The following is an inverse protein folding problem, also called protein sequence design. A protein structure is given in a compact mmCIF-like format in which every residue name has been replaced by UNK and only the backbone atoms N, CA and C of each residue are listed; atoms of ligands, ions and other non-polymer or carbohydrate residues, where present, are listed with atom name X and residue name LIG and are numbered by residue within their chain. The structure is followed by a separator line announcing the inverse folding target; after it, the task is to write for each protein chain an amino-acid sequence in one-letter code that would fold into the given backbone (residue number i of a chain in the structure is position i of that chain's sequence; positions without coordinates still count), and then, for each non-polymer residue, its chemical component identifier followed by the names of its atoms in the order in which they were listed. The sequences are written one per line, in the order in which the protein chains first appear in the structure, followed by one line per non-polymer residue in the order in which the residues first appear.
data_IF_777538683213
#
_entry.id   IF_777538683213
#
_cell.length_a   1.000
_cell.length_b   1.000
_cell.length_c   1.000
_cell.angle_alpha   90.00
_cell.angle_beta   90.00
_cell.angle_gamma   90.00
#
_symmetry.space_group_name_H-M   'P 1'
#
loop_
_entity.id
_entity.type
_entity.pdbx_description
1 polymer ?
#
# COMPACT_ATOMS: atom_id res chain seq x y z
N UNK A 1 -29.45 -25.52 11.36
CA UNK A 1 -29.67 -25.26 9.68
C UNK A 1 -29.83 -24.04 9.26
N UNK A 2 -28.32 -23.73 9.14
CA UNK A 2 -28.33 -22.15 8.79
C UNK A 2 -27.53 -22.64 7.42
N UNK A 3 -27.17 -23.80 6.96
CA UNK A 3 -26.65 -24.60 5.30
C UNK A 3 -27.35 -23.80 4.31
N UNK A 4 -28.74 -23.99 4.28
CA UNK A 4 -29.55 -24.11 3.11
C UNK A 4 -29.69 -22.58 2.38
N UNK A 5 -28.89 -21.52 2.67
CA UNK A 5 -29.25 -20.23 1.93
C UNK A 5 -27.80 -19.70 1.36
N UNK A 6 -27.58 -20.44 0.66
CA UNK A 6 -26.37 -19.69 -0.84
C UNK A 6 -26.85 -19.86 -1.62
N UNK A 7 -27.20 -18.78 -2.11
CA UNK A 7 -27.68 -18.16 -3.32
C UNK A 7 -27.36 -18.44 -4.51
N UNK A 8 -27.28 -19.54 -5.89
CA UNK A 8 -26.56 -19.70 -6.90
C UNK A 8 -26.62 -18.37 -7.25
N UNK A 9 -25.01 -18.13 -7.12
CA UNK A 9 -24.16 -17.33 -8.15
C UNK A 9 -24.29 -17.77 -9.36
N UNK A 10 -24.56 -17.30 -11.01
CA UNK A 10 -24.03 -17.44 -12.20
C UNK A 10 -23.22 -17.90 -12.03
N UNK A 11 -22.48 -19.17 -12.47
CA UNK A 11 -21.12 -19.32 -12.97
C UNK A 11 -20.66 -18.57 -14.28
N UNK A 12 -19.75 -17.62 -14.31
CA UNK A 12 -19.09 -16.85 -15.37
C UNK A 12 -18.34 -17.61 -15.71
N UNK A 13 -18.76 -18.43 -17.14
CA UNK A 13 -18.27 -18.99 -17.99
C UNK A 13 -17.29 -18.14 -19.19
N UNK A 14 -15.75 -18.54 -19.31
CA UNK A 14 -15.59 -17.33 -19.97
C UNK A 14 -15.86 -17.74 -21.90
N UNK A 15 -16.20 -16.92 -22.47
CA UNK A 15 -16.45 -16.86 -23.89
C UNK A 15 -14.93 -17.04 -24.42
N UNK A 16 -14.38 -18.32 -24.91
CA UNK A 16 -13.39 -18.43 -26.13
C UNK A 16 -13.59 -17.15 -26.93
N UNK A 17 -12.63 -16.01 -26.55
CA UNK A 17 -12.80 -15.34 -27.67
C UNK A 17 -12.10 -15.96 -28.85
N UNK A 18 -12.83 -16.23 -30.29
CA UNK A 18 -11.97 -16.70 -31.46
C UNK A 18 -11.06 -15.49 -31.62
N UNK A 19 -9.77 -15.08 -32.16
CA UNK A 19 -9.17 -14.83 -32.54
C UNK A 19 -9.91 -14.10 -33.93
N UNK A 20 -9.94 -12.44 -34.05
CA UNK A 20 -10.24 -11.49 -35.13
C UNK A 20 -9.03 -11.54 -36.05
N UNK A 21 -8.75 -11.54 -37.02
CA UNK A 21 -7.66 -11.34 -37.81
C UNK A 21 -7.14 -10.03 -37.91
N UNK A 22 -6.25 -9.73 -37.43
CA UNK A 22 -5.31 -8.54 -37.68
C UNK A 22 -5.80 -7.74 -38.74
N UNK A 23 -5.62 -6.83 -38.87
CA UNK A 23 -5.90 -5.64 -40.09
C UNK A 23 -4.23 -5.15 -40.36
N UNK A 24 -3.76 -6.17 -41.57
CA UNK A 24 -2.42 -5.40 -41.70
C UNK A 24 -2.21 -3.94 -42.16
N UNK A 25 -1.24 -3.21 -41.12
CA UNK A 25 -1.46 -2.22 -41.70
C UNK A 25 -0.63 -1.22 -40.75
N UNK A 26 0.44 -1.95 -39.94
CA UNK A 26 1.35 -1.31 -39.14
C UNK A 26 2.62 -2.23 -40.07
N UNK A 27 3.27 -0.98 -40.50
CA UNK A 27 4.77 -1.32 -41.05
C UNK A 27 5.53 -0.95 -39.71
N UNK A 28 6.18 -2.21 -39.36
CA UNK A 28 6.87 -2.33 -38.14
C UNK A 28 8.05 -1.47 -39.24
N UNK A 29 8.58 -0.13 -38.40
CA UNK A 29 10.03 0.59 -38.66
C UNK A 29 10.98 -0.63 -38.37
N UNK A 30 12.09 -0.44 -38.91
CA UNK A 30 13.11 -1.25 -39.05
C UNK A 30 13.85 -1.34 -37.40
N UNK A 31 13.79 -1.91 -36.37
CA UNK A 31 14.89 -1.39 -35.45
C UNK A 31 15.95 -1.43 -35.53
N UNK A 32 16.44 0.09 -35.81
CA UNK A 32 17.69 0.53 -35.51
C UNK A 32 18.22 -0.40 -34.68
N UNK A 33 19.71 -0.81 -33.93
CA UNK A 33 20.00 -0.94 -32.69
C UNK A 33 20.29 0.25 -32.60
N UNK A 34 20.00 0.64 -30.73
CA UNK A 34 20.34 1.73 -30.19
C UNK A 34 21.89 1.63 -30.10
N UNK A 35 22.53 2.68 -31.27
CA UNK A 35 23.47 3.32 -30.34
C UNK A 35 23.94 4.20 -29.98
N UNK A 36 24.17 3.74 -28.88
CA UNK A 36 24.69 5.11 -27.34
C UNK A 36 25.33 5.88 -28.04
N UNK A 37 24.79 7.51 -27.79
CA UNK A 37 25.68 8.77 -28.73
C UNK A 37 26.86 8.70 -28.15
N UNK A 38 28.37 9.04 -28.52
CA UNK A 38 29.70 9.02 -28.29
C UNK A 38 29.72 9.98 -26.91
N UNK A 39 28.66 11.17 -26.58
CA UNK A 39 28.54 12.01 -25.46
C UNK A 39 27.90 11.17 -24.33
N UNK A 40 27.53 10.00 -24.11
CA UNK A 40 27.35 9.06 -23.00
C UNK A 40 28.51 8.76 -22.55
N UNK A 41 29.34 9.88 -21.34
CA UNK A 41 30.16 9.49 -21.19
C UNK A 41 29.68 7.99 -19.83
N UNK A 42 30.83 7.35 -19.34
CA UNK A 42 30.42 6.31 -18.64
C UNK A 42 29.16 6.90 -17.43
N UNK A 43 27.98 6.48 -17.56
CA UNK A 43 27.20 6.96 -16.49
C UNK A 43 28.07 6.48 -15.25
N UNK A 44 28.39 7.60 -14.96
CA UNK A 44 28.76 7.54 -13.22
C UNK A 44 27.35 7.28 -12.11
N UNK A 45 27.04 6.47 -12.31
CA UNK A 45 26.14 5.94 -11.24
C UNK A 45 26.87 6.33 -10.19
N UNK A 46 25.90 7.66 -9.52
CA UNK A 46 26.54 7.96 -8.02
C UNK A 46 26.28 6.89 -7.29
N UNK A 47 26.88 6.24 -6.26
CA UNK A 47 26.77 4.98 -5.78
C UNK A 47 25.92 4.99 -4.61
N UNK A 48 24.81 4.90 -5.14
CA UNK A 48 23.37 4.95 -4.79
C UNK A 48 23.61 3.42 -3.65
N UNK A 49 23.95 4.26 -2.07
CA UNK A 49 24.48 3.35 -1.44
C UNK A 49 23.10 2.34 -0.66
N UNK A 50 22.29 2.22 -1.79
CA UNK A 50 20.83 1.31 -1.45
C UNK A 50 20.42 1.09 0.02
N UNK A 51 20.86 1.92 1.29
CA UNK A 51 20.05 1.71 2.53
C UNK A 51 19.27 2.61 2.59
N UNK A 52 17.73 2.28 2.79
CA UNK A 52 16.46 2.88 3.25
C UNK A 52 15.58 2.26 2.36
N UNK A 53 14.51 2.70 2.76
CA UNK A 53 13.01 2.26 1.86
C UNK A 53 13.00 3.05 1.07
N UNK A 54 11.85 2.61 -0.19
CA UNK A 54 11.76 3.76 -1.47
C UNK A 54 10.30 4.78 -1.21
N UNK A 55 11.27 5.76 -1.38
CA UNK A 55 10.12 7.07 -1.36
C UNK A 55 9.62 7.41 -2.35
N UNK A 56 8.31 7.20 -2.69
CA UNK A 56 7.68 7.86 -3.76
C UNK A 56 7.22 9.86 -4.04
N UNK A 57 7.86 10.41 -4.78
CA UNK A 57 7.14 11.50 -4.95
C UNK A 57 6.11 11.86 -5.97
N UNK A 58 5.05 12.40 -5.51
CA UNK A 58 4.32 12.40 -6.26
C UNK A 58 3.68 13.68 -6.50
N UNK A 59 3.70 14.56 -7.67
CA UNK A 59 3.63 15.98 -7.91
C UNK A 59 2.55 15.91 -8.72
N UNK A 60 1.49 16.99 -8.46
CA UNK A 60 0.51 17.78 -9.21
C UNK A 60 1.27 19.11 -9.81
N UNK A 61 1.22 19.25 -10.83
CA UNK A 61 1.49 20.91 -11.04
C UNK A 61 1.06 21.39 -12.82
N UNK A 62 1.03 22.76 -12.82
CA UNK A 62 0.79 23.31 -14.36
C UNK A 62 1.94 23.74 -14.91
N UNK A 63 1.64 23.09 -15.96
CA UNK A 63 2.51 23.51 -17.42
C UNK A 63 3.06 24.55 -17.47
N UNK A 64 1.76 25.65 -17.12
CA UNK A 64 2.76 27.10 -17.65
C UNK A 64 3.53 27.46 -16.11
N UNK A 65 3.99 26.67 -15.43
CA UNK A 65 5.16 27.05 -14.42
C UNK A 65 5.89 26.02 -14.07
N UNK A 66 6.43 24.99 -15.71
CA UNK A 66 7.06 24.40 -15.96
C UNK A 66 6.97 23.05 -14.74
N UNK A 67 7.70 22.15 -15.17
CA UNK A 67 7.78 20.49 -14.87
C UNK A 67 8.42 20.79 -13.07
N UNK A 68 8.33 20.08 -12.44
CA UNK A 68 8.92 20.09 -10.55
C UNK A 68 10.28 19.78 -11.58
N UNK A 69 11.66 20.05 -10.84
CA UNK A 69 12.62 19.18 -10.35
C UNK A 69 12.16 17.97 -9.30
N UNK A 70 13.29 17.27 -9.76
CA UNK A 70 13.65 15.95 -8.92
C UNK A 70 14.68 16.40 -7.58
N UNK A 71 13.40 15.81 -6.60
CA UNK A 71 14.69 16.46 -5.32
C UNK A 71 15.66 15.62 -5.01
N UNK A 72 15.36 14.00 -5.56
CA UNK A 72 16.96 13.54 -5.76
C UNK A 72 18.35 13.64 -5.86
N UNK A 73 17.84 14.70 -7.08
CA UNK A 73 19.18 15.44 -8.00
C UNK A 73 19.53 14.28 -8.96
N UNK A 74 19.17 13.07 -8.81
CA UNK A 74 19.60 12.17 -9.82
C UNK A 74 18.96 12.28 -11.72
N UNK A 75 18.16 13.31 -11.59
CA UNK A 75 17.36 14.12 -12.46
C UNK A 75 16.22 13.02 -13.31
N UNK A 76 14.78 13.16 -13.46
CA UNK A 76 14.56 11.96 -13.96
C UNK A 76 12.80 11.75 -13.18
N UNK A 77 12.04 10.84 -13.69
CA UNK A 77 10.98 10.53 -13.23
C UNK A 77 9.99 10.51 -14.32
N UNK A 78 8.66 10.36 -14.10
CA UNK A 78 7.63 10.57 -15.15
C UNK A 78 6.99 11.61 -15.75
N UNK A 79 6.56 12.30 -16.36
CA UNK A 79 5.94 13.18 -16.82
C UNK A 79 4.17 12.90 -17.25
N UNK A 80 3.49 12.46 -16.60
CA UNK A 80 1.85 12.25 -17.42
C UNK A 80 1.39 13.90 -17.62
N UNK A 81 0.74 13.60 -18.70
CA UNK A 81 -0.14 15.03 -19.41
C UNK A 81 -1.55 14.86 -19.49
N UNK A 82 -2.43 15.43 -18.07
CA UNK A 82 -3.41 14.97 -18.38
C UNK A 82 -4.41 16.00 -18.94
N UNK A 83 -4.45 16.70 -20.18
CA UNK A 83 -4.96 17.57 -20.72
C UNK A 83 -5.72 16.80 -21.75
N UNK A 84 -5.64 15.66 -22.10
CA UNK A 84 -6.45 14.74 -22.87
C UNK A 84 -7.61 14.88 -22.15
N UNK A 85 -7.46 14.83 -21.22
CA UNK A 85 -9.09 14.35 -20.39
C UNK A 85 -10.07 15.48 -20.09
N UNK A 86 -11.39 15.80 -19.62
CA UNK A 86 -12.32 16.29 -19.90
C UNK A 86 -11.81 17.94 -18.12
N UNK A 87 -11.67 18.87 -19.13
CA UNK A 87 -11.64 19.75 -18.13
C UNK A 87 -12.93 20.90 -17.43
N UNK A 88 -12.67 20.49 -15.95
CA UNK A 88 -13.93 20.45 -15.08
C UNK A 88 -14.31 22.27 -15.20
N UNK A 89 -12.50 22.55 -15.06
CA UNK A 89 -12.46 24.22 -15.14
C UNK A 89 -13.18 25.23 -16.12
N UNK A 90 -13.65 24.29 -17.22
CA UNK A 90 -14.58 24.96 -18.38
C UNK A 90 -15.88 25.61 -17.50
N UNK A 91 -16.18 25.09 -16.58
CA UNK A 91 -17.54 25.13 -16.52
C UNK A 91 -17.52 26.49 -14.50
N UNK A 92 -17.92 27.11 -14.63
CA UNK A 92 -18.59 27.69 -13.32
C UNK A 92 -18.14 27.08 -12.29
N UNK A 93 -19.25 26.56 -11.95
CA UNK A 93 -19.52 25.47 -10.51
C UNK A 93 -17.83 25.07 -10.32
N UNK A 94 -17.10 24.42 -10.93
CA UNK A 94 -15.36 23.98 -10.61
C UNK A 94 -14.53 25.35 -10.87
N UNK A 95 -14.52 25.93 -11.07
CA UNK A 95 -13.23 27.06 -11.65
C UNK A 95 -12.95 27.11 -9.91
N UNK A 96 -13.36 27.39 -8.91
CA UNK A 96 -12.64 27.69 -7.70
C UNK A 96 -12.54 26.35 -6.69
N UNK A 97 -12.61 25.47 -7.36
CA UNK A 97 -12.50 24.23 -6.56
C UNK A 97 -11.23 23.09 -7.27
N UNK A 98 -10.77 22.47 -6.65
CA UNK A 98 -9.85 21.77 -7.18
C UNK A 98 -9.88 20.16 -7.60
N UNK A 99 -8.93 19.45 -7.85
CA UNK A 99 -9.17 17.62 -7.81
C UNK A 99 -9.72 17.09 -6.60
N UNK A 100 -9.50 17.53 -5.22
CA UNK A 100 -9.47 17.22 -4.18
C UNK A 100 -11.22 17.04 -3.64
N UNK A 101 -11.95 18.40 -4.25
CA UNK A 101 -12.72 18.42 -3.51
C UNK A 101 -14.24 17.59 -4.83
N UNK A 102 -15.04 17.17 -3.73
CA UNK A 102 -15.98 15.95 -3.73
C UNK A 102 -16.89 16.65 -5.43
N UNK A 103 -17.46 17.79 -5.29
CA UNK A 103 -17.96 17.89 -7.28
C UNK A 103 -17.17 17.94 -8.28
N UNK A 104 -15.97 17.65 -7.93
CA UNK A 104 -14.74 17.87 -9.29
C UNK A 104 -14.48 16.49 -9.15
N UNK A 105 -14.16 15.73 -8.37
CA UNK A 105 -14.16 14.58 -8.34
C UNK A 105 -15.12 13.79 -9.22
N UNK A 106 -16.51 13.83 -7.95
CA UNK A 106 -17.68 13.32 -8.99
C UNK A 106 -18.15 13.82 -10.42
N UNK A 107 -17.55 14.75 -10.73
CA UNK A 107 -17.51 15.39 -12.48
C UNK A 107 -16.35 14.13 -13.24
N UNK A 108 -15.25 14.32 -12.75
CA UNK A 108 -14.64 13.39 -13.92
C UNK A 108 -14.34 12.17 -13.55
N UNK A 109 -15.01 11.56 -12.45
CA UNK A 109 -15.41 10.09 -12.38
C UNK A 109 -16.35 9.56 -13.26
N UNK A 110 -17.91 10.55 -13.33
CA UNK A 110 -19.01 10.30 -14.25
C UNK A 110 -18.59 10.39 -15.56
N UNK A 111 -17.51 11.19 -15.70
CA UNK A 111 -17.09 11.27 -17.56
C UNK A 111 -16.60 10.49 -17.82
N UNK A 112 -15.56 9.89 -16.76
CA UNK A 112 -14.76 8.43 -16.83
C UNK A 112 -12.99 8.55 -17.76
N UNK A 113 -13.06 9.66 -18.37
CA UNK A 113 -11.71 9.72 -19.61
C UNK A 113 -10.84 9.24 -18.62
N UNK A 114 -10.59 10.12 -17.59
CA UNK A 114 -9.65 10.19 -16.45
C UNK A 114 -8.99 8.72 -15.11
N UNK A 115 -10.29 7.97 -16.12
CA UNK A 115 -10.54 6.80 -15.01
C UNK A 115 -9.78 5.81 -15.84
N UNK A 116 -9.64 5.65 -17.16
CA UNK A 116 -8.99 5.13 -18.38
C UNK A 116 -7.44 5.66 -18.17
N UNK A 117 -7.28 6.81 -18.29
CA UNK A 117 -5.79 7.27 -18.36
C UNK A 117 -5.59 7.11 -16.78
N UNK A 118 -6.15 6.55 -15.86
CA UNK A 118 -5.46 6.30 -14.40
C UNK A 118 -5.23 4.83 -14.67
N UNK A 119 -5.59 4.04 -15.22
CA UNK A 119 -5.50 2.48 -15.66
C UNK A 119 -4.33 2.14 -15.90
N UNK A 120 -3.86 2.80 -17.56
CA UNK A 120 -2.98 2.73 -17.93
C UNK A 120 -1.50 3.65 -17.20
N UNK A 121 -1.94 4.73 -16.15
CA UNK A 121 -0.90 5.06 -15.67
C UNK A 121 -0.50 3.86 -14.31
N UNK A 122 -1.51 3.65 -13.35
CA UNK A 122 -1.12 2.31 -12.69
C UNK A 122 -0.58 1.11 -12.73
N UNK A 123 -0.92 0.72 -14.83
CA UNK A 123 0.08 -0.54 -14.86
C UNK A 123 1.38 -0.42 -15.14
N UNK A 124 1.72 1.05 -15.20
CA UNK A 124 3.33 1.53 -15.69
C UNK A 124 3.85 1.82 -14.13
N UNK A 125 3.35 2.62 -13.43
CA UNK A 125 3.47 2.62 -12.10
C UNK A 125 4.16 1.19 -11.29
N UNK A 126 3.08 0.21 -11.32
CA UNK A 126 3.20 -0.82 -10.47
C UNK A 126 4.31 -1.42 -10.84
N UNK A 127 4.87 -1.96 -12.14
CA UNK A 127 5.70 -2.21 -12.95
C UNK A 127 7.35 -1.68 -12.17
N UNK A 128 7.01 -0.42 -12.13
CA UNK A 128 8.12 0.36 -12.15
C UNK A 128 8.39 0.28 -10.50
N UNK A 129 7.70 0.97 -9.85
CA UNK A 129 7.45 0.52 -8.33
C UNK A 129 8.22 -0.65 -7.50
N UNK A 130 7.46 -1.47 -7.91
CA UNK A 130 7.89 -3.11 -8.10
C UNK A 130 9.31 -3.42 -8.45
N UNK A 131 9.88 -2.80 -9.18
CA UNK A 131 11.22 -2.98 -9.76
C UNK A 131 12.27 -2.12 -8.55
N UNK A 132 11.75 -0.75 -9.06
CA UNK A 132 12.60 -0.10 -7.63
C UNK A 132 12.98 -0.56 -6.15
N UNK A 133 11.73 -1.09 -5.92
CA UNK A 133 11.83 -1.82 -4.63
C UNK A 133 12.40 -3.51 -4.50
N UNK A 134 12.78 -3.87 -5.79
CA UNK A 134 13.82 -5.40 -5.89
C UNK A 134 15.08 -4.62 -6.08
N UNK A 135 15.32 -3.69 -6.56
CA UNK A 135 16.73 -3.23 -6.69
C UNK A 135 17.13 -2.28 -5.64
N UNK A 136 16.86 -2.11 -4.96
CA UNK A 136 16.54 -1.53 -3.65
C UNK A 136 16.67 -0.02 -3.86
N UNK A 137 16.42 0.85 -4.58
CA UNK A 137 16.27 2.48 -4.65
C UNK A 137 15.14 3.02 -4.07
N UNK A 138 15.75 4.28 -3.59
CA UNK A 138 15.02 4.87 -2.25
C UNK A 138 14.31 6.30 -3.58
N UNK A 139 13.88 6.52 -4.44
CA UNK A 139 12.89 7.63 -4.54
C UNK A 139 13.04 7.24 -5.98
N UNK A 140 11.84 7.69 -6.20
CA UNK A 140 11.15 7.38 -7.64
C UNK A 140 9.82 9.29 -8.04
N UNK A 141 9.67 9.13 -9.09
CA UNK A 141 9.32 10.53 -8.77
C UNK A 141 7.98 10.55 -10.30
N UNK A 142 6.80 11.11 -10.02
CA UNK A 142 5.97 10.81 -10.80
C UNK A 142 5.31 12.35 -10.62
N UNK A 143 5.24 12.93 -11.93
CA UNK A 143 4.25 13.95 -11.92
C UNK A 143 3.18 14.30 -12.78
N UNK A 144 2.27 14.66 -12.59
CA UNK A 144 0.88 14.91 -13.48
C UNK A 144 1.06 16.31 -13.40
N UNK A 145 0.61 16.60 -15.43
CA UNK A 145 0.39 18.29 -15.56
C UNK A 145 -0.79 18.57 -16.02
N UNK A 146 -1.33 19.58 -15.62
CA UNK A 146 -2.13 20.17 -16.59
C UNK A 146 -2.43 21.63 -17.06
N UNK A 147 -3.34 22.43 -17.50
CA UNK A 147 -2.81 23.55 -17.91
C UNK A 147 -2.73 24.68 -16.94
N UNK A 148 -3.84 24.50 -15.58
CA UNK A 148 -3.57 25.43 -14.82
C UNK A 148 -3.04 24.91 -13.25
N UNK A 149 -3.17 22.90 -12.97
CA UNK A 149 -2.18 22.38 -11.82
C UNK A 149 -3.07 22.33 -11.10
N UNK A 150 -4.92 22.86 -11.01
CA UNK A 150 -5.66 22.61 -10.04
C UNK A 150 -6.54 21.50 -9.71
N UNK A 151 -7.31 21.12 -10.91
CA UNK A 151 -8.46 19.87 -10.96
C UNK A 151 -7.61 18.48 -11.79
N UNK A 152 -7.78 18.46 -12.97
CA UNK A 152 -7.20 17.03 -13.52
C UNK A 152 -5.87 16.44 -12.88
N UNK A 153 -4.85 17.10 -12.84
CA UNK A 153 -3.73 16.84 -12.16
C UNK A 153 -3.52 16.88 -11.08
N UNK A 154 -4.39 17.15 -10.09
CA UNK A 154 -4.16 17.31 -8.51
C UNK A 154 -4.69 16.05 -8.01
N UNK A 155 -6.30 15.68 -8.65
CA UNK A 155 -6.79 14.50 -8.85
C UNK A 155 -6.02 13.18 -9.05
N UNK A 156 -4.94 13.01 -10.52
CA UNK A 156 -4.85 12.00 -10.51
C UNK A 156 -3.31 11.54 -9.78
N UNK A 157 -3.16 13.03 -9.65
CA UNK A 157 -1.87 12.74 -8.23
C UNK A 157 -1.99 12.36 -7.23
N UNK A 158 -3.36 12.11 -6.32
CA UNK A 158 -3.63 12.10 -5.54
C UNK A 158 -3.88 10.56 -5.71
N UNK A 159 -4.51 10.08 -6.06
CA UNK A 159 -5.38 8.88 -6.68
C UNK A 159 -3.95 7.85 -6.88
N UNK A 160 -2.83 8.32 -7.63
CA UNK A 160 -1.76 7.42 -7.95
C UNK A 160 -0.97 7.11 -6.66
N UNK A 161 -0.62 8.41 -5.84
CA UNK A 161 -0.24 8.21 -4.57
C UNK A 161 -0.93 7.21 -3.92
N UNK A 162 -2.21 7.20 -3.09
CA UNK A 162 -2.97 6.55 -2.75
C UNK A 162 -2.86 4.99 -3.11
N UNK A 163 -2.98 4.83 -4.94
CA UNK A 163 -2.91 3.40 -5.43
C UNK A 163 -1.55 2.66 -4.50
N UNK A 164 -0.13 3.89 -4.69
CA UNK A 164 1.29 3.36 -4.84
C UNK A 164 1.34 2.81 -3.28
N UNK A 165 1.06 3.48 -2.45
CA UNK A 165 0.54 3.51 -1.04
C UNK A 165 0.16 2.29 -0.57
N UNK A 166 -1.08 2.16 -1.17
CA UNK A 166 -1.92 1.22 -0.64
C UNK A 166 -1.22 -0.55 -1.18
N UNK A 167 -1.15 -0.36 -2.68
CA UNK A 167 -0.62 -1.85 -3.05
C UNK A 167 0.40 -2.36 -2.26
N UNK A 168 1.60 -0.92 -2.30
CA UNK A 168 3.36 -1.43 -2.25
C UNK A 168 3.63 -1.27 -0.55
N UNK A 169 2.59 -0.69 0.62
CA UNK A 169 3.24 0.08 1.77
C UNK A 169 4.35 0.89 1.86
N UNK A 170 4.65 1.67 0.77
CA UNK A 170 5.94 2.22 0.78
C UNK A 170 5.38 4.02 1.15
N UNK A 171 6.72 4.40 1.35
CA UNK A 171 5.81 6.13 1.90
C UNK A 171 5.90 6.37 0.43
N UNK A 172 4.61 7.68 0.58
CA UNK A 172 4.57 8.68 -0.90
C UNK A 172 4.26 9.97 -0.40
N UNK A 173 5.61 10.62 -0.75
CA UNK A 173 5.24 12.22 -0.70
C UNK A 173 4.50 12.81 -1.63
N UNK A 174 3.00 13.63 -1.52
CA UNK A 174 2.12 14.05 -2.19
C UNK A 174 2.16 15.45 -2.71
N UNK A 175 2.64 16.24 -3.50
CA UNK A 175 2.82 17.81 -3.25
C UNK A 175 2.06 18.36 -4.31
N UNK A 176 1.20 19.17 -4.06
CA UNK A 176 -0.05 19.81 -4.88
C UNK A 176 0.99 21.18 -4.80
N UNK A 177 1.21 21.61 -6.07
CA UNK A 177 2.56 22.78 -6.14
C UNK A 177 1.28 24.09 -5.77
N UNK A 178 0.58 23.67 -7.16
CA UNK A 178 -0.31 25.09 -7.29
C UNK A 178 -1.47 25.50 -5.68
N UNK A 179 -1.88 24.48 -5.37
CA UNK A 179 -2.68 24.58 -3.72
C UNK A 179 -1.81 25.09 -3.03
N UNK A 180 -0.29 24.87 -2.89
CA UNK A 180 0.67 24.67 -1.78
C UNK A 180 -0.01 23.84 -0.48
N UNK A 181 -0.31 22.39 -0.73
CA UNK A 181 -0.34 20.96 -0.55
C UNK A 181 0.30 20.11 -0.42
N UNK A 182 1.24 20.10 0.93
CA UNK A 182 1.97 18.84 1.03
C UNK A 182 1.16 17.47 2.12
N UNK A 183 1.62 16.26 1.51
CA UNK A 183 1.20 15.53 2.34
C UNK A 183 2.15 14.00 2.13
N UNK A 184 1.98 13.34 3.18
CA UNK A 184 3.11 12.74 3.79
C UNK A 184 2.19 11.10 3.93
N UNK A 185 1.94 10.31 3.14
CA UNK A 185 1.62 8.94 3.61
C UNK A 185 2.15 7.58 3.75
N UNK A 186 2.52 7.66 5.26
CA UNK A 186 3.36 6.71 5.78
C UNK A 186 2.93 5.42 6.08
N UNK A 187 4.08 4.80 5.75
CA UNK A 187 3.53 3.15 6.03
C UNK A 187 2.68 2.85 7.13
N UNK A 188 1.88 1.95 7.48
CA UNK A 188 0.93 2.17 8.42
C UNK A 188 1.86 0.82 9.28
N UNK A 189 2.65 0.33 10.59
CA UNK A 189 3.02 -0.13 11.31
C UNK A 189 2.36 -1.49 11.80
N UNK A 190 2.52 -2.53 11.99
CA UNK A 190 1.66 -2.94 12.84
C UNK A 190 2.55 -4.18 14.05
N UNK A 191 1.99 -4.53 15.22
CA UNK A 191 2.22 -5.10 15.86
C UNK A 191 1.18 -6.06 16.15
N UNK A 192 1.47 -7.66 16.37
CA UNK A 192 1.29 -8.89 16.12
C UNK A 192 1.07 -9.43 17.87
N UNK A 193 0.26 -9.87 18.84
CA UNK A 193 -0.01 -10.25 19.90
C UNK A 193 0.54 -11.30 20.13
N UNK A 194 1.78 -12.25 19.99
CA UNK A 194 1.59 -13.13 20.20
C UNK A 194 2.45 -14.40 21.23
N UNK A 195 2.43 -13.27 22.42
CA UNK A 195 3.01 -13.47 23.93
C UNK A 195 2.50 -14.31 24.37
N UNK A 196 1.30 -14.60 24.00
CA UNK A 196 -0.20 -15.13 25.21
C UNK A 196 0.16 -16.85 25.11
N UNK A 197 0.15 -17.51 26.57
CA UNK A 197 0.63 -18.63 26.92
C UNK A 197 -0.46 -19.65 26.20
N UNK A 198 -1.68 -19.38 25.59
CA UNK A 198 -2.77 -19.79 25.09
C UNK A 198 -3.19 -21.11 25.58
N UNK A 199 -3.45 -20.73 27.07
CA UNK A 199 -3.96 -22.12 27.86
C UNK A 199 -4.99 -22.56 28.02
N UNK A 200 -5.99 -22.20 27.03
CA UNK A 200 -7.37 -22.29 26.50
C UNK A 200 -7.54 -23.25 25.15
N UNK A 201 -5.82 -23.25 24.36
CA UNK A 201 -5.94 -24.03 23.39
C UNK A 201 -5.07 -25.57 24.05
N UNK A 202 -4.93 -25.44 25.06
CA UNK A 202 -4.84 -26.91 25.46
C UNK A 202 -5.22 -28.38 25.26
N UNK A 203 -4.75 -29.11 24.74
CA UNK A 203 -3.48 -29.78 24.90
C UNK A 203 -2.68 -29.08 23.45
N UNK A 204 -3.33 -28.60 22.79
CA UNK A 204 -2.11 -28.17 20.83
C UNK A 204 -1.12 -26.96 21.75
N UNK A 205 -1.51 -26.82 22.66
CA UNK A 205 -0.33 -25.36 23.45
C UNK A 205 0.44 -25.74 24.34
N UNK A 206 0.48 -27.36 24.90
CA UNK A 206 1.52 -27.60 25.49
C UNK A 206 3.02 -28.04 24.84
N UNK A 207 2.88 -27.96 23.53
CA UNK A 207 4.37 -28.06 22.45
C UNK A 207 4.30 -26.97 21.65
N UNK A 208 4.15 -26.04 21.79
CA UNK A 208 3.65 -24.89 20.32
C UNK A 208 3.11 -24.16 20.86
N UNK A 209 3.67 -22.84 20.74
CA UNK A 209 2.89 -21.55 20.33
C UNK A 209 1.78 -21.62 19.90
N UNK A 210 0.94 -20.57 20.69
CA UNK A 210 -0.87 -20.81 19.86
C UNK A 210 -0.27 -19.89 18.92
N UNK A 211 0.67 -19.19 18.58
CA UNK A 211 1.04 -18.15 16.99
C UNK A 211 0.77 -19.66 15.93
N UNK A 212 1.43 -20.77 16.44
CA UNK A 212 1.57 -22.00 15.78
C UNK A 212 0.88 -22.93 15.58
N UNK A 213 0.13 -22.58 16.34
CA UNK A 213 -1.18 -23.89 15.63
C UNK A 213 -2.03 -23.53 14.63
N UNK A 214 -2.37 -24.80 13.87
CA UNK A 214 -3.12 -24.40 12.94
C UNK A 214 -3.96 -24.69 12.61
N UNK A 215 -4.76 -23.56 11.72
CA UNK A 215 -6.31 -23.10 11.08
C UNK A 215 -6.32 -23.77 9.53
N UNK A 216 -6.88 -24.43 9.41
CA UNK A 216 -7.38 -24.64 7.49
C UNK A 216 -5.95 -25.14 7.18
N UNK A 217 -5.08 -25.73 7.93
CA UNK A 217 -3.62 -25.94 7.28
C UNK A 217 -2.26 -24.98 7.36
N UNK A 218 -2.88 -23.42 7.73
CA UNK A 218 -2.16 -22.99 7.85
C UNK A 218 -1.56 -22.11 9.65
N UNK A 219 -0.65 -21.82 9.67
CA UNK A 219 -0.63 -21.44 11.50
C UNK A 219 -1.04 -19.78 11.27
N UNK A 220 -1.92 -19.99 12.46
CA UNK A 220 -2.53 -18.34 12.86
C UNK A 220 -1.54 -17.41 12.87
N UNK A 221 -0.41 -17.65 13.22
CA UNK A 221 0.53 -16.09 12.43
C UNK A 221 1.05 -16.07 10.80
N UNK A 222 0.59 -16.92 10.50
CA UNK A 222 0.41 -17.28 8.62
C UNK A 222 -0.51 -16.19 8.50
N UNK A 223 -1.48 -16.59 8.71
CA UNK A 223 -3.02 -15.90 8.31
C UNK A 223 -3.22 -14.35 8.92
N UNK A 224 -2.34 -14.19 9.98
CA UNK A 224 -2.46 -12.50 10.10
C UNK A 224 -1.55 -11.52 9.37
N UNK A 225 -0.05 -12.33 9.33
CA UNK A 225 0.91 -11.77 8.57
C UNK A 225 0.45 -11.74 6.84
N UNK A 226 -0.48 -12.73 6.49
CA UNK A 226 -0.66 -12.85 5.15
C UNK A 226 -2.12 -11.41 5.17
N UNK A 227 -2.82 -11.32 5.94
CA UNK A 227 -3.89 -10.40 5.97
C UNK A 227 -3.31 -9.26 5.85
N UNK A 228 -2.33 -8.70 7.16
CA UNK A 228 -1.57 -7.28 7.35
C UNK A 228 -0.92 -6.86 5.81
N UNK A 229 -0.58 -8.17 5.10
CA UNK A 229 0.43 -7.97 4.24
C UNK A 229 -0.58 -7.67 2.76
N UNK A 230 -1.65 -7.90 3.09
CA UNK A 230 -2.76 -7.82 1.86
C UNK A 230 -2.95 -6.14 1.54
N UNK A 231 -3.42 -5.83 3.07
CA UNK A 231 -3.72 -4.55 3.42
C UNK A 231 -2.46 -3.20 2.85
N UNK A 232 -0.84 -4.07 3.13
CA UNK A 232 -0.26 -2.80 1.97
C UNK A 232 1.21 -3.06 3.53
N UNK A 233 0.45 -3.21 4.45
CA UNK A 233 1.52 -2.58 5.94
C UNK A 233 2.73 -4.39 5.40
N UNK A 234 3.78 -3.27 5.33
CA UNK A 234 4.93 -4.09 5.19
C UNK A 234 6.02 -4.26 6.44
N UNK A 235 5.91 -3.47 7.73
CA UNK A 235 6.49 -3.48 9.28
C UNK A 235 5.84 -3.81 10.06
N UNK A 236 6.23 -5.23 10.68
CA UNK A 236 5.72 -5.36 11.87
C UNK A 236 6.19 -6.36 12.72
N UNK A 237 5.91 -5.60 14.22
CA UNK A 237 6.58 -6.16 15.20
C UNK A 237 5.65 -7.30 15.65
N UNK A 238 6.30 -8.55 16.22
CA UNK A 238 5.59 -9.39 16.94
C UNK A 238 6.34 -9.78 18.36
N UNK A 239 5.37 -9.79 19.14
CA UNK A 239 5.92 -9.94 20.58
C UNK A 239 5.84 -10.94 20.76
N UNK A 240 7.08 -11.69 21.71
CA UNK A 240 7.26 -13.10 22.01
C UNK A 240 7.46 -13.13 23.67
N UNK A 241 6.91 -14.43 23.87
CA UNK A 241 7.41 -14.56 25.36
C UNK A 241 7.54 -16.52 25.34
N UNK A 242 6.31 -17.73 25.71
CA UNK A 242 6.61 -18.63 26.08
C UNK A 242 7.07 -19.27 24.52
N UNK A 243 7.65 -19.95 24.27
CA UNK A 243 8.41 -20.67 23.01
C UNK A 243 8.48 -19.28 22.29
N UNK A 244 9.14 -18.91 22.51
CA UNK A 244 9.65 -17.60 21.52
C UNK A 244 10.29 -18.09 19.97
N UNK A 245 11.61 -18.98 20.49
CA UNK A 245 12.46 -19.33 19.27
C UNK A 245 11.66 -20.38 18.50
N UNK A 246 10.50 -20.65 18.83
CA UNK A 246 9.75 -21.33 17.60
C UNK A 246 8.88 -20.50 16.77
N UNK A 247 8.58 -19.49 17.17
CA UNK A 247 7.95 -18.71 15.94
C UNK A 247 9.01 -17.86 15.90
N UNK A 248 9.94 -17.09 16.36
CA UNK A 248 11.36 -16.68 15.36
C UNK A 248 11.71 -17.60 14.30
N UNK A 249 12.25 -18.97 14.59
CA UNK A 249 12.76 -19.72 14.03
C UNK A 249 11.31 -20.49 12.64
N UNK A 250 9.87 -20.04 12.77
CA UNK A 250 9.12 -20.21 12.21
C UNK A 250 9.47 -19.00 10.92
N UNK A 251 9.10 -18.15 11.50
CA UNK A 251 9.46 -16.76 10.76
C UNK A 251 10.72 -16.57 9.32
N UNK A 252 11.47 -17.10 10.27
CA UNK A 252 12.62 -17.21 9.48
C UNK A 252 13.01 -18.26 8.40
N UNK A 253 12.40 -19.39 8.71
CA UNK A 253 11.98 -20.16 7.57
C UNK A 253 11.02 -19.97 6.74
N UNK A 254 10.29 -19.39 6.74
CA UNK A 254 8.78 -19.15 5.99
C UNK A 254 8.94 -17.52 5.59
N UNK A 255 10.11 -16.95 5.00
CA UNK A 255 10.19 -15.53 4.63
C UNK A 255 9.05 -15.16 3.73
N UNK A 256 8.78 -13.92 4.00
CA UNK A 256 7.69 -13.06 3.17
C UNK A 256 8.80 -11.56 3.21
N UNK A 257 7.78 -10.72 2.20
CA UNK A 257 7.93 -9.72 1.70
C UNK A 257 7.47 -8.73 2.61
N UNK A 258 8.10 -8.77 3.94
CA UNK A 258 7.60 -8.36 5.43
C UNK A 258 8.98 -7.85 6.19
N UNK A 259 9.44 -6.69 6.82
CA UNK A 259 10.15 -6.56 8.02
C UNK A 259 9.78 -7.17 9.06
N UNK A 260 9.70 -7.78 9.85
CA UNK A 260 9.69 -9.09 11.00
C UNK A 260 10.87 -8.39 12.04
N UNK A 261 10.04 -7.55 13.23
CA UNK A 261 10.98 -7.09 14.31
C UNK A 261 10.32 -8.17 15.67
N UNK A 262 10.99 -8.74 16.34
CA UNK A 262 10.33 -9.36 17.43
C UNK A 262 10.68 -8.04 19.05
N UNK A 263 9.16 -8.21 19.30
CA UNK A 263 9.82 -7.57 20.69
C UNK A 263 9.97 -8.55 21.97
N UNK A 264 10.73 -8.87 22.93
CA UNK A 264 11.23 -10.38 23.17
C UNK A 264 10.75 -9.39 24.63
N UNK A 265 9.83 -10.20 25.29
CA UNK A 265 8.82 -10.59 26.64
C UNK A 265 9.54 -11.68 27.41
N UNK A 266 10.68 -12.65 27.28
CA UNK A 266 11.22 -13.68 27.73
C UNK A 266 11.07 -13.72 29.24
N UNK A 267 11.77 -12.65 29.60
CA UNK A 267 12.03 -11.91 30.82
C UNK A 267 10.75 -12.21 31.85
N UNK A 268 9.56 -11.40 31.26
CA UNK A 268 8.57 -11.05 32.05
C UNK A 268 7.41 -11.12 30.80
N UNK A 269 6.23 -11.75 31.42
CA UNK A 269 4.87 -11.35 30.25
C UNK A 269 4.71 -10.19 30.75
N UNK A 270 4.26 -8.98 29.72
CA UNK A 270 3.99 -7.58 30.31
C UNK A 270 2.51 -7.56 29.92
N UNK A 271 1.56 -8.47 29.10
CA UNK A 271 0.02 -8.11 28.90
C UNK A 271 0.08 -7.32 27.52
N UNK A 272 -1.37 -7.11 27.58
CA UNK A 272 -1.37 -6.29 26.22
C UNK A 272 -0.75 -4.23 26.21
N UNK A 273 -1.03 -3.82 27.61
CA UNK A 273 -0.48 -2.44 27.53
C UNK A 273 0.64 -2.49 28.01
N UNK A 274 1.38 -3.53 28.60
CA UNK A 274 3.06 -3.71 28.59
C UNK A 274 3.62 -4.26 27.37
N UNK A 275 3.25 -4.76 26.72
CA UNK A 275 3.93 -5.05 25.50
C UNK A 275 3.38 -4.17 24.42
N UNK A 276 2.95 -3.15 24.26
CA UNK A 276 2.33 -1.85 23.67
C UNK A 276 3.71 -1.13 24.14
N UNK A 277 3.91 -0.57 25.41
CA UNK A 277 4.77 0.15 26.28
C UNK A 277 6.32 -0.54 25.64
N UNK A 278 6.40 -1.70 25.82
CA UNK A 278 7.87 -1.82 25.44
C UNK A 278 8.18 -2.11 23.83
N UNK A 279 7.06 -2.19 23.00
CA UNK A 279 7.43 -2.18 21.87
C UNK A 279 7.23 -0.87 21.25
N UNK A 280 7.07 -0.06 22.13
CA UNK A 280 6.92 1.50 21.51
C UNK A 280 8.09 2.24 21.03
N UNK A 281 9.43 2.04 20.83
CA UNK A 281 10.81 2.66 20.37
C UNK A 281 10.55 1.94 18.83
N UNK A 282 10.15 0.31 18.58
CA UNK A 282 9.38 0.03 17.75
C UNK A 282 8.34 0.16 16.15
N UNK A 283 7.75 0.83 17.01
CA UNK A 283 6.15 1.48 16.59
C UNK A 283 6.77 2.37 16.24
N UNK A 284 7.43 3.74 17.00
CA UNK A 284 7.43 5.21 16.74
C UNK A 284 8.10 5.43 14.93
N UNK A 285 7.81 6.18 14.67
CA UNK A 285 7.83 6.97 13.14
C UNK A 285 6.82 6.19 12.52
N UNK A 286 5.94 5.91 12.53
CA UNK A 286 4.45 5.80 12.08
C UNK A 286 3.34 7.45 12.32
N UNK A 287 3.52 7.76 10.95
CA UNK A 287 3.16 8.93 11.01
C UNK A 287 1.20 9.52 11.64
N UNK A 288 0.78 8.10 10.82
CA UNK A 288 -0.87 8.08 11.25
C UNK A 288 -1.20 6.79 11.89
N UNK A 289 -0.14 6.56 13.31
CA UNK A 289 -0.08 5.66 14.14
C UNK A 289 -0.20 3.84 13.87
N UNK A 290 -0.45 3.13 14.76
CA UNK A 290 -0.26 1.55 14.31
C UNK A 290 -1.37 0.31 14.78
N UNK A 291 -0.81 -0.25 13.70
CA UNK A 291 -2.26 -1.03 13.95
C UNK A 291 -1.99 -2.45 14.85
N UNK A 292 -2.43 -2.47 15.79
CA UNK A 292 -2.71 -3.76 17.25
C UNK A 292 -3.15 -4.82 16.51
N UNK A 293 -3.06 -6.28 16.35
CA UNK A 293 -3.93 -7.37 15.93
C UNK A 293 -3.65 -8.59 16.61
N UNK A 294 -4.79 -9.31 17.79
CA UNK A 294 -4.29 -10.33 18.44
C UNK A 294 -4.16 -11.86 17.12
N UNK A 295 -2.97 -12.30 17.59
CA UNK A 295 -2.48 -13.74 16.45
C UNK A 295 -3.71 -14.47 16.59
N UNK A 296 -4.80 -14.90 17.02
CA UNK A 296 -5.80 -15.55 17.31
C UNK A 296 -7.07 -15.33 16.43
N UNK A 297 -7.29 -13.99 16.64
CA UNK A 297 -8.40 -13.56 15.94
C UNK A 297 -8.60 -13.47 14.27
N UNK A 298 -9.50 -14.17 13.63
CA UNK A 298 -9.34 -14.41 12.45
C UNK A 298 -10.65 -13.64 11.85
N UNK A 299 -10.80 -12.48 11.00
CA UNK A 299 -11.57 -11.95 10.81
C UNK A 299 -11.82 -11.48 9.29
N UNK A 300 -12.79 -11.12 8.46
CA UNK A 300 -13.23 -11.18 6.98
C UNK A 300 -13.05 -9.17 7.19
N UNK A 301 -12.64 -8.60 8.35
CA UNK A 301 -12.46 -6.92 8.09
C UNK A 301 -11.58 -6.57 7.01
N UNK A 302 -12.06 -6.01 6.64
CA UNK A 302 -11.15 -4.59 5.56
C UNK A 302 -10.35 -3.79 6.57
N UNK A 303 -9.01 -3.92 6.64
CA UNK A 303 -8.13 -3.33 6.94
C UNK A 303 -7.85 -1.88 6.83
N UNK A 304 -7.68 -1.51 5.22
CA UNK A 304 -8.35 -0.39 4.68
C UNK A 304 -9.31 0.43 5.52
N UNK A 305 -9.98 0.06 5.45
CA UNK A 305 -11.60 1.03 5.52
C UNK A 305 -11.76 0.96 7.03
N UNK A 306 -10.27 -0.12 8.52
CA UNK A 306 -10.71 -0.08 9.53
C UNK A 306 -9.50 1.22 9.92
N UNK A 307 -8.42 1.00 8.95
CA UNK A 307 -7.65 2.14 9.16
C UNK A 307 -7.48 3.64 9.02
N UNK A 308 -8.38 3.83 7.63
CA UNK A 308 -8.79 4.80 7.20
C UNK A 308 -9.92 5.66 8.66
N UNK A 309 -10.73 4.67 8.88
CA UNK A 309 -11.67 5.05 10.02
C UNK A 309 -11.34 5.57 11.26
N UNK A 310 -9.92 5.09 11.45
CA UNK A 310 -9.06 5.35 12.68
C UNK A 310 -8.48 6.66 12.25
N UNK A 311 -8.36 7.21 11.50
CA UNK A 311 -7.44 8.45 11.56
C UNK A 311 -7.72 9.69 12.02
N UNK A 312 -8.71 9.72 12.43
CA UNK A 312 -9.30 11.02 13.39
C UNK A 312 -9.99 10.66 14.40
N UNK A 313 -8.80 9.82 14.94
CA UNK A 313 -9.26 9.45 16.67
C UNK A 313 -7.79 8.91 17.27
N UNK A 314 -7.38 9.05 18.24
CA UNK A 314 -6.40 8.80 19.01
C UNK A 314 -6.12 7.22 19.44
N UNK A 315 -7.21 5.96 19.32
CA UNK A 315 -7.46 4.96 19.32
C UNK A 315 -8.98 4.75 19.25
N UNK A 316 -8.93 3.75 18.37
CA UNK A 316 -10.06 2.81 17.41
C UNK A 316 -9.80 1.30 17.75
N UNK A 317 -11.05 1.17 18.21
CA UNK A 317 -11.32 -0.44 18.52
C UNK A 317 -12.55 -1.06 17.24
N UNK A 318 -12.03 -1.93 17.05
CA UNK A 318 -12.80 -2.95 16.30
C UNK A 318 -13.62 -3.86 17.55
N UNK A 319 -14.99 -3.57 17.28
CA UNK A 319 -15.72 -4.69 18.11
C UNK A 319 -16.89 -5.66 17.17
N UNK A 320 -17.31 -6.67 17.71
CA UNK A 320 -18.00 -7.31 17.23
C UNK A 320 -19.61 -7.35 18.43
N UNK A 321 -20.28 -7.32 17.96
CA UNK A 321 -21.71 -7.41 18.95
C UNK A 321 -21.92 -9.25 18.76
N UNK A 322 -22.51 -9.87 20.34
CA UNK A 322 -22.40 -11.11 19.92
C UNK A 322 -23.15 -11.57 21.26
N UNK A 323 -24.54 -12.17 20.90
CA UNK A 323 -24.80 -12.60 21.86
C UNK A 323 -24.24 -13.89 22.77
N UNK A 324 -23.35 -13.09 23.34
CA UNK A 324 -23.00 -14.50 24.27
C UNK A 324 -22.41 -13.85 25.50
N UNK A 325 -23.09 -14.41 26.35
CA UNK A 325 -22.43 -14.02 28.28
C UNK A 325 -20.80 -14.24 28.20
N UNK A 326 -20.29 -13.53 27.15
CA UNK A 326 -18.65 -13.60 27.40
C UNK A 326 -18.45 -11.92 27.95
N UNK A 327 -17.51 -11.74 29.04
CA UNK A 327 -17.16 -10.70 29.90
C UNK A 327 -16.46 -9.88 28.66
N UNK A 328 -16.34 -8.62 28.89
CA UNK A 328 -15.43 -7.57 28.54
C UNK A 328 -14.50 -7.54 29.66
#
# INVERSE_FOLDING_TARGET
DVLSRMVDLPQFQPEEEKPQPRADGYRTAPSTPYTAHPQDGPATFSKYDGRGPLVVNVWSFSFRKGIPADPSGNGGGYVFDCRSTHNPGRYEPYKNLTGLDEPVIRFLEDDGEILTFLESVYRLADAHVLRYIQRGFTSLMFCFGCTGGQHRSVYSAQHLAEHIHNKFGVEVHVHHREQGVEQILSPVRAMIFAAGLGTRLKPLTNSMPKALVPVDGKPLLQHQLEKIRSFGCRDVVINVHHFADMIEQWVKNNPMDMSIRFSDERAELLDTGGGIKHAASMLEGASDGFLIHNVDILSNVDLRQFVQAASLHDATLLVSERSTQRYL
#
